data_IF_206358217762
#
_entry.id   IF_206358217762
#
_cell.length_a   1.000
_cell.length_b   1.000
_cell.length_c   1.000
_cell.angle_alpha   90.00
_cell.angle_beta   90.00
_cell.angle_gamma   90.00
#
_symmetry.space_group_name_H-M   'P 1'
#
loop_
_entity.id
_entity.type
_entity.pdbx_description
1 polymer ?
#
# COMPACT_ATOMS: atom_id res chain seq x y z
N UNK A 1 14.74 -32.12 12.48
CA UNK A 1 13.40 -31.49 13.26
C UNK A 1 13.25 -30.61 12.50
N UNK A 2 11.64 -30.48 11.36
CA UNK A 2 11.15 -29.95 10.40
C UNK A 2 10.78 -28.34 11.54
N UNK A 3 11.44 -27.32 11.18
CA UNK A 3 10.85 -25.87 11.76
C UNK A 3 9.17 -25.57 10.50
N UNK A 4 8.34 -25.79 10.88
CA UNK A 4 7.23 -25.53 10.36
C UNK A 4 6.89 -23.67 10.18
N UNK A 5 7.72 -23.33 9.14
CA UNK A 5 7.72 -21.67 9.03
C UNK A 5 6.21 -21.16 9.38
N UNK A 6 5.49 -20.81 10.01
CA UNK A 6 4.52 -19.83 10.27
C UNK A 6 4.69 -18.60 9.11
N UNK A 7 4.61 -18.96 8.13
CA UNK A 7 3.80 -17.73 7.03
C UNK A 7 3.49 -16.49 8.03
N UNK A 8 3.90 -15.20 8.08
CA UNK A 8 3.42 -14.21 8.39
C UNK A 8 2.54 -13.61 7.43
N UNK A 9 1.22 -13.77 7.28
CA UNK A 9 0.61 -13.00 6.41
C UNK A 9 0.49 -11.42 6.83
N UNK A 10 0.69 -10.62 6.04
CA UNK A 10 0.53 -9.33 6.27
C UNK A 10 -1.04 -8.66 6.60
N UNK A 11 -1.57 -8.21 7.11
CA UNK A 11 -2.44 -7.90 7.19
C UNK A 11 -2.63 -6.03 6.76
N UNK A 12 -3.64 -5.61 6.09
CA UNK A 12 -3.43 -4.12 5.64
C UNK A 12 -5.05 -3.58 5.49
N UNK A 13 -5.02 -2.12 6.10
CA UNK A 13 -6.15 -1.53 5.91
C UNK A 13 -6.14 -0.77 4.42
N UNK A 14 -7.45 -0.68 3.86
CA UNK A 14 -7.65 -0.23 2.03
C UNK A 14 -7.84 1.12 2.54
N UNK A 15 -7.09 1.96 2.21
CA UNK A 15 -7.78 3.42 2.33
C UNK A 15 -8.19 4.26 0.63
N UNK A 16 -9.12 4.92 0.86
CA UNK A 16 -10.02 5.17 -0.86
C UNK A 16 -10.42 6.81 -0.23
N UNK A 17 -10.04 7.68 -1.37
CA UNK A 17 -10.84 9.17 -1.45
C UNK A 17 -11.98 9.10 -2.79
N UNK A 18 -13.08 9.17 -2.45
CA UNK A 18 -14.12 9.18 -3.04
C UNK A 18 -14.56 11.18 -3.25
N UNK A 19 -15.50 11.39 -4.02
CA UNK A 19 -16.19 12.58 -4.34
C UNK A 19 -17.51 12.92 -3.29
N UNK A 20 -18.54 12.92 -3.85
CA UNK A 20 -20.02 12.81 -3.54
C UNK A 20 -20.77 11.29 -2.90
N UNK A 21 -20.22 10.65 -4.31
CA UNK A 21 -20.75 9.43 -4.46
C UNK A 21 -19.70 8.14 -4.24
N UNK A 22 -19.70 7.55 -3.24
CA UNK A 22 -18.93 6.17 -2.47
C UNK A 22 -19.36 5.30 -3.27
N UNK A 23 -20.39 5.00 -4.21
CA UNK A 23 -20.53 3.62 -5.17
C UNK A 23 -19.21 3.21 -5.98
N UNK A 24 -18.57 4.18 -6.60
CA UNK A 24 -16.95 3.99 -7.55
C UNK A 24 -15.93 3.46 -6.83
N UNK A 25 -15.98 4.14 -5.37
CA UNK A 25 -15.13 4.07 -4.40
C UNK A 25 -15.25 2.29 -3.70
N UNK A 26 -16.37 2.28 -3.41
CA UNK A 26 -16.52 0.72 -2.73
C UNK A 26 -16.20 -0.26 -4.09
N UNK A 27 -16.83 -0.67 -5.60
CA UNK A 27 -16.03 -0.69 -6.26
C UNK A 27 -15.04 -1.25 -6.68
N UNK A 28 -13.95 -0.22 -6.86
CA UNK A 28 -12.92 0.11 -6.59
C UNK A 28 -12.06 -0.50 -5.36
N UNK A 29 -12.07 -0.67 -4.10
CA UNK A 29 -12.19 -1.34 -3.19
C UNK A 29 -12.15 -2.96 -3.08
N UNK A 30 -13.49 -3.34 -3.50
CA UNK A 30 -13.80 -4.34 -3.76
C UNK A 30 -12.26 -5.37 -5.10
N UNK A 31 -12.50 -5.06 -5.96
CA UNK A 31 -11.27 -5.05 -6.90
C UNK A 31 -9.73 -5.52 -6.28
N UNK A 32 -9.37 -3.91 -5.30
CA UNK A 32 -8.20 -3.70 -4.54
C UNK A 32 -7.83 -4.61 -3.50
N UNK A 33 -9.16 -5.52 -2.95
CA UNK A 33 -9.00 -6.48 -2.31
C UNK A 33 -9.05 -7.70 -2.63
N UNK A 34 -9.42 -7.79 -3.96
CA UNK A 34 -8.85 -8.77 -4.63
C UNK A 34 -7.36 -9.13 -4.84
N UNK A 35 -6.79 -8.00 -5.58
CA UNK A 35 -5.29 -7.81 -6.18
C UNK A 35 -4.76 -7.99 -4.59
N UNK A 36 -5.42 -7.60 -3.07
CA UNK A 36 -4.31 -7.74 -2.30
C UNK A 36 -4.16 -9.57 -2.05
N UNK A 37 -5.45 -9.74 -1.44
CA UNK A 37 -5.29 -11.33 -1.86
C UNK A 37 -4.68 -12.24 -2.32
N UNK A 38 -4.37 -11.43 -3.55
CA UNK A 38 -4.04 -12.33 -5.15
C UNK A 38 -2.19 -12.18 -4.27
N UNK A 39 -2.13 -10.90 -4.05
CA UNK A 39 -0.62 -10.93 -3.41
C UNK A 39 -0.02 -11.34 -2.31
N UNK A 40 -1.04 -12.17 -1.22
CA UNK A 40 -0.75 -12.67 -0.26
C UNK A 40 -1.08 -12.32 0.84
N UNK A 41 -1.85 -10.82 0.89
CA UNK A 41 -2.32 -10.38 1.98
C UNK A 41 -3.54 -10.25 2.38
N UNK A 42 -4.14 -10.11 3.48
CA UNK A 42 -5.55 -10.33 4.11
C UNK A 42 -5.84 -8.52 4.24
N UNK A 43 -7.22 -8.24 4.10
CA UNK A 43 -7.96 -7.07 4.71
C UNK A 43 -8.07 -7.02 5.78
N UNK A 44 -7.66 -6.09 6.79
CA UNK A 44 -8.09 -6.17 8.18
C UNK A 44 -9.77 -4.70 7.99
N UNK A 45 -9.95 -4.12 7.46
CA UNK A 45 -10.39 -2.99 7.44
C UNK A 45 -10.57 -1.95 5.99
N UNK A 46 -11.42 -1.33 5.69
CA UNK A 46 -11.56 -0.04 4.74
C UNK A 46 -12.22 1.24 5.57
N UNK A 47 -11.39 2.03 4.32
CA UNK A 47 -11.35 3.64 4.62
C UNK A 47 -12.05 4.17 3.78
N UNK A 48 -12.58 4.87 3.51
CA UNK A 48 -13.15 5.88 2.33
C UNK A 48 -13.83 7.30 2.94
N UNK A 49 -12.95 8.33 2.38
CA UNK A 49 -12.69 9.90 2.84
C UNK A 49 -13.39 10.41 1.36
N UNK A 50 -14.68 11.15 2.55
CA UNK A 50 -15.64 11.53 1.11
C UNK A 50 -14.68 13.75 0.99
N UNK A 51 -13.93 13.54 0.02
CA UNK A 51 -13.41 14.69 -0.67
C UNK A 51 -13.48 14.98 -1.68
N UNK A 52 -13.84 16.12 -2.16
CA UNK A 52 -13.84 16.25 -3.56
C UNK A 52 -12.39 16.29 -4.15
N UNK A 53 -11.45 16.62 -4.06
CA UNK A 53 -9.99 15.95 -4.47
C UNK A 53 -8.81 15.59 -3.15
N UNK A 54 -8.29 14.11 -3.25
CA UNK A 54 -7.16 13.96 -2.60
C UNK A 54 -6.20 14.96 -2.07
N UNK A 55 -5.46 14.81 -0.68
CA UNK A 55 -4.78 15.80 -0.20
C UNK A 55 -3.64 15.49 -0.84
N UNK A 56 -3.20 16.70 -1.53
CA UNK A 56 -1.95 16.79 -2.07
C UNK A 56 -0.74 16.48 -0.96
N UNK A 57 -0.62 16.80 0.12
CA UNK A 57 0.17 16.04 1.38
C UNK A 57 0.60 14.70 1.97
N UNK A 58 -1.10 14.41 2.28
CA UNK A 58 -1.36 13.05 2.72
C UNK A 58 -2.71 12.46 2.16
N UNK A 59 -3.04 12.42 1.31
CA UNK A 59 -4.12 11.74 0.34
C UNK A 59 -5.39 11.73 1.10
N UNK A 60 -5.59 11.78 2.46
CA UNK A 60 -6.67 12.00 2.73
C UNK A 60 -5.99 12.44 4.38
N UNK A 61 -7.33 13.45 4.78
CA UNK A 61 -7.34 14.48 5.69
C UNK A 61 -6.87 14.04 7.09
N UNK A 62 -6.92 15.06 7.77
CA UNK A 62 -6.10 14.77 9.60
C UNK A 62 -6.63 13.64 10.28
N UNK A 63 -8.53 14.18 10.23
CA UNK A 63 -9.15 13.37 10.95
C UNK A 63 -9.22 12.10 10.52
N UNK A 64 -8.91 11.14 9.11
CA UNK A 64 -8.93 10.39 8.47
C UNK A 64 -7.88 9.41 8.94
N UNK A 65 -7.00 10.02 9.34
CA UNK A 65 -5.34 9.53 9.67
C UNK A 65 -5.47 9.24 10.99
N UNK A 66 -6.26 10.29 11.79
CA UNK A 66 -6.28 9.39 12.81
C UNK A 66 -7.11 8.29 13.21
N UNK A 67 -8.53 8.14 12.53
CA UNK A 67 -8.88 7.10 12.30
C UNK A 67 -8.21 5.58 11.87
N UNK A 68 -7.69 5.93 10.62
CA UNK A 68 -6.48 5.18 10.11
C UNK A 68 -5.47 4.32 11.01
N UNK A 69 -5.29 5.41 12.26
CA UNK A 69 -3.88 5.19 13.30
C UNK A 69 -4.60 4.09 14.27
N UNK A 70 -6.10 4.36 14.54
CA UNK A 70 -6.67 3.82 15.57
C UNK A 70 -7.29 2.53 15.08
N UNK A 71 -7.16 2.21 13.61
CA UNK A 71 -7.54 0.86 13.29
C UNK A 71 -6.34 0.01 12.83
N UNK A 72 -5.35 0.42 12.61
CA UNK A 72 -3.93 0.16 12.75
C UNK A 72 -3.58 -0.91 14.28
N UNK A 73 -3.94 -0.05 15.36
CA UNK A 73 -3.42 0.08 16.28
C UNK A 73 -4.79 -1.54 16.99
N UNK A 74 -5.86 -1.01 16.28
CA UNK A 74 -6.75 -1.99 16.97
C UNK A 74 -7.08 -3.57 15.91
N UNK A 75 -6.69 -3.51 15.16
CA UNK A 75 -6.55 -4.69 13.91
C UNK A 75 -5.40 -5.37 13.74
N UNK A 76 -4.10 -5.18 14.99
CA UNK A 76 -2.95 -5.29 14.29
C UNK A 76 -2.35 -5.51 12.89
N UNK A 77 -2.83 -4.63 12.08
CA UNK A 77 -2.36 -4.05 10.66
C UNK A 77 -1.19 -3.58 10.50
N UNK A 78 -0.14 -4.27 9.25
CA UNK A 78 0.89 -4.11 9.23
C UNK A 78 1.19 -2.89 8.55
N UNK A 79 0.60 -2.39 7.96
CA UNK A 79 0.69 -1.11 6.75
C UNK A 79 -0.72 -1.19 6.13
N UNK A 80 -0.85 0.41 5.03
CA UNK A 80 -2.00 0.77 4.49
C UNK A 80 -2.06 0.53 2.92
N UNK A 81 -2.71 0.17 1.83
CA UNK A 81 -2.89 0.29 0.65
C UNK A 81 -4.08 1.31 0.03
N UNK A 82 -3.37 2.49 -0.37
CA UNK A 82 -4.02 3.49 -1.14
C UNK A 82 -4.70 3.33 -2.18
N UNK A 83 -6.06 3.24 -2.61
CA UNK A 83 -6.36 2.99 -3.87
C UNK A 83 -5.79 3.69 -5.12
N UNK A 84 -5.59 4.93 -4.78
CA UNK A 84 -4.59 5.96 -6.16
C UNK A 84 -3.06 5.87 -6.10
N UNK A 85 -2.85 5.96 -6.93
CA UNK A 85 -1.18 6.33 -6.78
C UNK A 85 -0.61 7.11 -5.99
N UNK A 86 0.10 7.17 -5.32
CA UNK A 86 0.36 8.33 -4.19
C UNK A 86 1.69 9.05 -5.01
N UNK A 87 1.82 10.43 -4.40
CA UNK A 87 2.98 10.91 -4.77
C UNK A 87 4.41 10.75 -3.79
N UNK A 88 5.36 11.24 -4.02
CA UNK A 88 6.35 10.65 -3.25
C UNK A 88 5.98 11.53 -1.62
N UNK A 89 5.31 12.82 -2.09
CA UNK A 89 5.35 13.51 -0.37
C UNK A 89 3.79 12.68 0.37
N UNK A 90 3.20 12.45 -0.57
CA UNK A 90 2.04 11.82 0.46
C UNK A 90 2.49 10.04 0.79
N UNK A 91 3.28 9.48 0.61
CA UNK A 91 3.94 8.47 0.62
C UNK A 91 4.96 8.85 2.12
N UNK A 92 5.75 9.95 2.07
CA UNK A 92 6.70 10.22 2.96
C UNK A 92 6.10 10.79 4.09
N UNK A 93 4.72 11.46 3.90
CA UNK A 93 3.90 12.33 5.06
C UNK A 93 3.09 11.19 6.20
N UNK A 94 2.67 10.13 5.33
CA UNK A 94 1.57 9.09 5.54
C UNK A 94 2.57 8.08 6.72
N UNK A 95 3.78 7.83 6.06
CA UNK A 95 4.66 6.86 6.62
C UNK A 95 5.00 7.38 8.14
N UNK A 96 5.32 8.68 7.79
CA UNK A 96 5.49 9.39 8.98
C UNK A 96 4.48 9.11 10.10
N UNK A 97 3.28 10.45 9.82
CA UNK A 97 1.69 9.70 10.58
C UNK A 97 1.65 8.70 10.95
N UNK A 98 1.76 7.67 10.23
CA UNK A 98 1.24 6.84 10.92
C UNK A 98 1.96 5.68 10.95
N UNK A 99 3.27 6.06 11.15
CA UNK A 99 4.12 4.82 11.45
C UNK A 99 4.56 3.59 10.95
N UNK A 100 3.89 3.55 9.36
CA UNK A 100 3.56 2.17 9.18
C UNK A 100 4.06 1.73 7.70
N UNK A 101 3.73 0.42 7.25
CA UNK A 101 4.59 0.86 5.72
C UNK A 101 2.96 1.34 4.75
N UNK A 102 3.23 2.06 3.67
CA UNK A 102 2.36 2.61 3.09
C UNK A 102 2.52 2.54 1.41
N UNK A 103 1.20 1.77 0.80
CA UNK A 103 2.02 1.21 -0.26
C UNK A 103 0.51 1.80 -1.38
N UNK A 104 0.49 1.50 -2.48
CA UNK A 104 -0.77 1.65 -3.34
C UNK A 104 -1.26 0.88 -4.12
N UNK A 105 -2.13 1.25 -5.06
CA UNK A 105 -2.53 0.13 -6.08
C UNK A 105 -1.12 -0.93 -7.06
N UNK A 106 -0.56 0.37 -7.25
CA UNK A 106 0.33 0.27 -8.83
C UNK A 106 1.72 -0.81 -7.77
N UNK A 107 1.81 -0.64 -6.52
CA UNK A 107 3.04 -1.25 -5.73
C UNK A 107 2.11 -2.82 -5.53
N UNK A 108 1.05 -2.66 -5.57
CA UNK A 108 0.31 -4.10 -5.58
C UNK A 108 0.08 -5.37 -6.91
N UNK A 109 -0.14 -4.45 -7.44
CA UNK A 109 -0.29 -5.07 -8.92
C UNK A 109 1.23 -5.33 -9.61
N UNK A 110 2.81 -4.83 -9.15
CA UNK A 110 3.58 -4.91 -9.36
C UNK A 110 4.43 -6.52 -8.29
N UNK A 111 3.63 -6.34 -7.30
CA UNK A 111 3.68 -7.18 -6.54
C UNK A 111 3.20 -8.73 -6.88
N UNK A 112 2.37 -8.63 -7.50
CA UNK A 112 1.57 -9.91 -8.22
C UNK A 112 2.20 -9.83 -9.15
N UNK A 113 2.51 -9.00 -10.41
CA UNK A 113 3.53 -9.78 -11.39
C UNK A 113 5.00 -10.07 -11.03
N UNK A 114 5.50 -9.95 -10.02
CA UNK A 114 6.91 -10.49 -9.80
C UNK A 114 6.65 -11.60 -9.26
N UNK A 115 5.17 -12.43 -8.17
CA UNK A 115 4.67 -13.67 -8.00
C UNK A 115 4.47 -14.39 -9.02
N UNK A 116 3.78 -13.95 -10.49
CA UNK A 116 3.45 -14.54 -11.47
C UNK A 116 4.76 -14.96 -12.27
N UNK A 117 5.86 -14.41 -12.85
CA UNK A 117 6.90 -14.20 -13.01
C UNK A 117 7.47 -15.60 -13.18
N UNK A 118 7.67 -16.39 -13.97
CA UNK A 118 8.14 -17.39 -14.13
C UNK A 118 9.49 -17.69 -14.66
N UNK A 119 9.77 -17.10 -16.10
CA UNK A 119 11.20 -17.10 -16.37
C UNK A 119 12.26 -16.43 -15.78
N UNK A 120 14.00 -16.60 -15.67
CA UNK A 120 14.51 -15.05 -15.69
C UNK A 120 14.37 -14.04 -15.95
N UNK A 121 14.52 -13.93 -17.25
CA UNK A 121 13.98 -12.42 -17.89
C UNK A 121 12.88 -12.04 -17.81
N UNK A 122 11.88 -12.60 -17.19
CA UNK A 122 10.34 -12.21 -16.50
C UNK A 122 10.78 -11.59 -15.19
N UNK A 123 11.53 -12.11 -14.40
CA UNK A 123 11.99 -12.01 -12.92
C UNK A 123 12.52 -11.07 -12.68
N UNK A 124 13.30 -10.93 -13.34
CA UNK A 124 14.25 -9.19 -14.08
C UNK A 124 14.17 -8.14 -14.31
N UNK A 125 12.84 -8.52 -15.46
CA UNK A 125 12.18 -6.84 -16.00
C UNK A 125 11.35 -7.15 -14.64
N UNK A 126 10.51 -7.32 -13.85
CA UNK A 126 9.53 -7.53 -13.16
C UNK A 126 9.95 -6.72 -11.09
N UNK A 127 11.39 -7.18 -11.32
CA UNK A 127 12.51 -6.56 -10.44
C UNK A 127 12.71 -5.13 -10.18
N UNK A 128 12.99 -5.02 -11.44
CA UNK A 128 13.47 -3.79 -11.81
C UNK A 128 12.43 -2.83 -12.13
N UNK A 129 11.09 -3.15 -12.76
CA UNK A 129 10.55 -2.29 -12.45
C UNK A 129 9.08 -1.83 -11.10
N UNK A 130 9.68 -2.69 -10.11
CA UNK A 130 9.77 -2.61 -8.83
C UNK A 130 10.42 -1.90 -8.60
N UNK A 131 11.70 -1.77 -8.50
CA UNK A 131 12.98 -0.54 -8.31
C UNK A 131 12.75 0.64 -8.71
N UNK A 132 12.29 0.60 -9.66
CA UNK A 132 12.23 1.88 -10.65
C UNK A 132 10.98 2.24 -9.95
N UNK A 133 9.95 2.07 -9.61
CA UNK A 133 8.43 2.66 -8.83
C UNK A 133 9.08 3.11 -7.78
N UNK A 134 9.37 2.19 -6.87
CA UNK A 134 10.24 2.70 -5.64
C UNK A 134 11.21 3.70 -5.06
N UNK A 135 12.11 4.05 -6.35
CA UNK A 135 13.02 4.83 -6.41
C UNK A 135 12.48 6.10 -6.87
N UNK A 136 11.50 5.91 -7.99
CA UNK A 136 10.67 7.14 -8.33
C UNK A 136 9.55 7.81 -6.96
N UNK A 137 9.27 7.52 -5.71
CA UNK A 137 8.48 7.67 -4.89
C UNK A 137 9.51 8.07 -3.68
N UNK A 138 10.92 7.87 -4.01
CA UNK A 138 11.71 8.67 -2.82
C UNK A 138 11.39 9.98 -2.86
N UNK A 139 11.91 10.66 -1.80
CA UNK A 139 11.88 12.10 -1.79
C UNK A 139 13.06 12.63 -1.31
N UNK A 140 14.32 12.20 -1.16
CA UNK A 140 15.46 12.39 -1.09
C UNK A 140 16.33 12.01 0.52
N UNK A 141 14.84 11.12 0.94
CA UNK A 141 15.61 10.95 2.24
C UNK A 141 15.95 9.41 2.34
N UNK A 142 17.33 9.16 2.87
CA UNK A 142 18.39 8.30 2.49
C UNK A 142 18.04 7.29 3.31
N UNK A 143 17.04 6.87 3.89
CA UNK A 143 16.55 6.36 5.25
C UNK A 143 15.29 4.89 4.50
N UNK A 144 14.54 6.12 3.67
CA UNK A 144 13.55 4.99 2.72
C UNK A 144 14.08 4.35 1.78
N UNK A 145 15.41 5.02 1.36
CA UNK A 145 16.31 4.62 -0.02
C UNK A 145 17.14 2.91 0.39
N UNK A 146 17.54 3.01 1.84
CA UNK A 146 17.95 2.29 2.41
C UNK A 146 17.40 0.73 2.73
N UNK A 147 16.60 1.01 3.07
CA UNK A 147 15.59 -0.44 3.28
C UNK A 147 14.68 -0.39 1.72
N UNK A 148 14.79 -0.06 0.60
CA UNK A 148 14.16 -0.28 -0.35
C UNK A 148 15.13 -1.24 -1.19
N UNK A 149 16.25 -0.99 -0.90
CA UNK A 149 17.39 -1.59 -1.92
C UNK A 149 17.78 -2.78 -0.93
N UNK A 150 17.75 -2.95 0.31
CA UNK A 150 18.19 -3.82 1.00
C UNK A 150 16.99 -5.50 1.01
N UNK A 151 15.81 -5.25 0.37
CA UNK A 151 15.01 -6.48 0.13
C UNK A 151 14.74 -6.68 -1.49
#
# INVERSE_FOLDING_TARGET
>A
MEEIKKEIIEKVILVAVADQDTTEAEESLDELEELVKTAGAEVAARVIQVRETPHPGTYIGKGKIDEVNALLYGTDATGIVCDDELSPAQISNLEEALDTKVMDRTLIILDIFAKRAFTREGKIQVELAQLKYRASKLTGQGRALSLSLIH
#
